data_IF_290917647702
#
_entry.id   IF_290917647702
#
_cell.length_a   1.000
_cell.length_b   1.000
_cell.length_c   1.000
_cell.angle_alpha   90.00
_cell.angle_beta   90.00
_cell.angle_gamma   90.00
#
_symmetry.space_group_name_H-M   'P 1'
#
loop_
_entity.id
_entity.type
_entity.pdbx_description
1 polymer ?
#
# COMPACT_ATOMS: atom_id res chain seq x y z
N UNK A 1 6.55 -38.33 -50.36
CA UNK A 1 6.15 -36.55 -50.19
C UNK A 1 7.64 -35.60 -50.18
N UNK A 2 7.98 -34.91 -51.03
CA UNK A 2 9.16 -34.00 -50.66
C UNK A 2 8.84 -33.29 -49.66
N UNK A 3 9.31 -33.10 -48.56
CA UNK A 3 8.86 -31.96 -47.76
C UNK A 3 9.89 -30.56 -48.43
N UNK A 4 8.62 -29.84 -49.15
CA UNK A 4 9.23 -28.23 -49.77
C UNK A 4 9.26 -27.68 -48.63
N UNK A 5 10.37 -26.60 -48.44
CA UNK A 5 11.11 -25.43 -47.78
C UNK A 5 10.04 -24.43 -47.99
N UNK A 6 9.97 -24.38 -46.63
CA UNK A 6 8.66 -22.90 -46.42
C UNK A 6 10.16 -21.72 -47.01
N UNK A 7 9.59 -20.58 -47.29
CA UNK A 7 9.76 -19.12 -47.64
C UNK A 7 10.53 -18.56 -46.27
N UNK A 8 11.55 -18.17 -46.33
CA UNK A 8 12.42 -17.26 -45.26
C UNK A 8 10.98 -15.83 -45.11
N UNK A 9 10.84 -15.20 -43.79
CA UNK A 9 10.35 -13.83 -43.38
C UNK A 9 10.91 -13.03 -44.37
N UNK A 10 10.46 -12.34 -44.97
CA UNK A 10 11.08 -11.04 -45.99
C UNK A 10 10.25 -9.79 -45.36
N UNK A 11 9.79 -9.76 -44.07
CA UNK A 11 9.58 -8.62 -43.16
C UNK A 11 10.45 -8.49 -41.99
N UNK A 12 10.70 -7.27 -41.45
CA UNK A 12 11.25 -7.12 -40.06
C UNK A 12 9.83 -6.61 -38.89
N UNK A 13 10.29 -6.91 -38.03
CA UNK A 13 10.13 -6.33 -36.40
C UNK A 13 10.20 -5.53 -36.34
N UNK A 14 9.36 -4.43 -35.77
CA UNK A 14 9.63 -3.27 -34.77
C UNK A 14 8.95 -3.25 -33.75
N UNK A 15 10.15 -3.45 -32.79
CA UNK A 15 9.78 -2.63 -31.60
C UNK A 15 8.92 -1.66 -31.27
N UNK A 16 7.97 -1.53 -30.49
CA UNK A 16 7.39 -0.46 -30.01
C UNK A 16 8.57 0.25 -29.24
N UNK A 17 8.20 1.61 -29.89
CA UNK A 17 8.53 2.98 -29.62
C UNK A 17 9.53 3.15 -30.04
N UNK A 18 10.33 1.73 -31.20
CA UNK A 18 11.28 2.04 -32.26
C UNK A 18 11.10 2.67 -33.73
N UNK A 19 10.43 3.89 -33.99
CA UNK A 19 10.19 4.11 -34.84
C UNK A 19 11.35 5.22 -35.95
N UNK A 20 12.40 5.15 -35.61
CA UNK A 20 13.17 5.96 -36.15
C UNK A 20 13.90 5.62 -37.04
N UNK A 21 13.78 4.03 -37.60
CA UNK A 21 13.78 3.03 -38.39
C UNK A 21 12.83 2.21 -39.33
N UNK A 22 11.60 3.09 -39.56
CA UNK A 22 10.07 2.20 -40.28
C UNK A 22 10.61 2.31 -41.72
N UNK A 23 11.45 1.27 -42.61
CA UNK A 23 11.50 0.97 -43.25
C UNK A 23 10.02 0.44 -44.30
N UNK A 24 10.24 0.06 -45.51
CA UNK A 24 9.32 -1.01 -46.14
C UNK A 24 9.06 -2.33 -46.13
N UNK A 25 10.02 -3.14 -44.99
CA UNK A 25 10.53 -4.31 -44.51
C UNK A 25 9.44 -4.44 -43.07
N UNK A 26 9.51 -3.16 -42.43
CA UNK A 26 8.78 -2.89 -41.20
C UNK A 26 7.40 -2.20 -40.89
N UNK A 27 6.88 -1.65 -42.40
CA UNK A 27 5.67 -1.55 -42.73
C UNK A 27 4.78 -2.54 -42.89
N UNK A 28 5.78 -3.41 -43.65
CA UNK A 28 5.13 -4.63 -44.63
C UNK A 28 4.60 -5.64 -43.00
N UNK A 29 5.53 -6.03 -42.07
CA UNK A 29 5.77 -6.47 -40.72
C UNK A 29 4.22 -6.29 -39.49
N UNK A 30 4.53 -4.90 -39.45
CA UNK A 30 3.38 -3.99 -39.08
C UNK A 30 1.78 -4.48 -39.26
N UNK A 31 1.81 -4.19 -41.12
CA UNK A 31 0.50 -4.64 -41.42
C UNK A 31 0.61 -6.52 -41.17
N UNK A 32 1.19 -7.28 -41.40
CA UNK A 32 0.72 -8.65 -41.32
C UNK A 32 0.88 -8.94 -39.49
N UNK A 33 0.81 -8.33 -38.46
CA UNK A 33 0.74 -8.75 -37.13
C UNK A 33 -0.47 -8.30 -36.94
N UNK A 34 -1.36 -9.61 -36.65
CA UNK A 34 -2.69 -9.38 -36.27
C UNK A 34 -2.69 -8.75 -34.83
N UNK A 35 -1.83 -8.64 -34.00
CA UNK A 35 -1.70 -7.64 -32.88
C UNK A 35 -2.33 -6.62 -32.31
N UNK A 36 -2.02 -6.04 -33.79
CA UNK A 36 -3.05 -4.53 -34.18
C UNK A 36 -4.41 -4.97 -34.44
N UNK A 37 -4.91 -6.04 -34.69
CA UNK A 37 -6.50 -6.46 -34.74
C UNK A 37 -7.10 -6.70 -32.96
N UNK A 38 -6.05 -6.85 -32.11
CA UNK A 38 -6.66 -6.97 -30.74
C UNK A 38 -6.39 -8.63 -30.58
N UNK A 39 -4.94 -9.27 -31.20
CA UNK A 39 -5.23 -10.60 -30.92
C UNK A 39 -4.26 -10.74 -29.48
N UNK A 40 -4.64 -11.88 -28.43
CA UNK A 40 -4.26 -12.19 -27.77
C UNK A 40 -4.48 -10.43 -26.41
N UNK A 41 -3.12 -10.16 -25.78
CA UNK A 41 -3.23 -8.70 -24.82
C UNK A 41 -3.70 -7.71 -25.46
N UNK A 42 -3.11 -7.86 -26.57
CA UNK A 42 -2.97 -6.15 -27.00
C UNK A 42 -4.29 -5.43 -27.13
N UNK A 43 -4.31 -4.26 -27.41
CA UNK A 43 -5.58 -3.53 -27.41
C UNK A 43 -5.63 -3.25 -29.16
N UNK A 44 -6.88 -3.62 -29.14
CA UNK A 44 -7.28 -3.34 -30.76
C UNK A 44 -7.00 -1.78 -31.18
N UNK A 45 -6.41 -1.72 -32.30
CA UNK A 45 -5.92 -0.08 -32.80
C UNK A 45 -6.25 -0.49 -34.09
N UNK A 46 -6.39 -1.62 -35.19
CA UNK A 46 -6.93 -1.40 -36.55
C UNK A 46 -8.29 -2.17 -36.39
N UNK A 47 -9.52 -1.61 -37.00
CA UNK A 47 -10.59 -2.55 -37.43
C UNK A 47 -10.47 -3.99 -38.27
N UNK A 48 -10.84 -4.98 -37.88
CA UNK A 48 -10.83 -6.40 -38.26
C UNK A 48 -10.83 -6.31 -40.08
N UNK A 49 -12.24 -5.41 -40.19
CA UNK A 49 -12.28 -5.14 -41.76
C UNK A 49 -10.92 -4.85 -42.63
N UNK A 50 -10.58 -3.49 -41.56
CA UNK A 50 -9.35 -2.80 -42.47
C UNK A 50 -7.86 -4.01 -42.60
N UNK A 51 -7.85 -4.63 -41.30
CA UNK A 51 -6.68 -5.77 -41.54
C UNK A 51 -7.09 -6.75 -42.35
N UNK A 52 -8.26 -7.18 -42.29
CA UNK A 52 -8.44 -7.92 -43.74
C UNK A 52 -8.07 -7.39 -44.74
N UNK A 53 -8.59 -6.56 -45.23
CA UNK A 53 -8.29 -5.97 -46.57
C UNK A 53 -6.93 -5.72 -46.74
N UNK A 54 -6.18 -5.28 -45.82
CA UNK A 54 -4.64 -5.51 -46.18
C UNK A 54 -3.96 -6.43 -46.14
N UNK A 55 -4.62 -7.64 -45.18
CA UNK A 55 -4.44 -8.63 -45.52
C UNK A 55 -4.55 -9.78 -46.97
N UNK A 56 -5.42 -9.28 -47.10
CA UNK A 56 -5.95 -9.93 -48.89
C UNK A 56 -5.12 -9.22 -49.74
N UNK A 57 -4.61 -8.37 -49.91
CA UNK A 57 -3.72 -7.24 -50.61
C UNK A 57 -2.32 -7.79 -50.55
N UNK A 58 -1.85 -8.21 -49.58
CA UNK A 58 -0.41 -8.77 -49.30
C UNK A 58 -0.41 -10.35 -49.63
N UNK A 59 -1.72 -11.05 -49.41
CA UNK A 59 -1.75 -12.38 -49.89
C UNK A 59 -1.75 -12.52 -51.38
N UNK A 60 -2.54 -11.34 -52.23
CA UNK A 60 -2.50 -11.39 -53.79
C UNK A 60 -1.27 -11.36 -54.60
N UNK A 61 -0.61 -9.75 -53.90
CA UNK A 61 0.96 -9.53 -53.87
C UNK A 61 2.22 -10.65 -53.84
N UNK A 62 2.28 -10.90 -52.96
CA UNK A 62 3.54 -12.11 -51.95
C UNK A 62 3.02 -13.84 -52.10
N UNK A 63 1.39 -14.24 -52.16
CA UNK A 63 1.20 -15.15 -51.87
C UNK A 63 0.83 -15.73 -50.69
N UNK A 64 0.21 -17.07 -50.53
CA UNK A 64 -1.23 -17.18 -49.24
C UNK A 64 0.83 -17.44 -48.59
N UNK A 65 1.34 -18.69 -48.76
CA UNK A 65 2.60 -19.07 -47.67
C UNK A 65 3.86 -18.11 -47.73
N UNK A 66 3.80 -16.97 -48.29
CA UNK A 66 4.78 -16.05 -47.61
C UNK A 66 4.16 -14.93 -46.56
N UNK A 67 3.01 -14.98 -46.90
CA UNK A 67 1.87 -14.20 -45.79
C UNK A 67 1.92 -15.13 -44.61
N UNK A 68 1.79 -15.92 -44.66
CA UNK A 68 1.52 -16.52 -43.27
C UNK A 68 3.04 -16.72 -42.46
N UNK A 69 3.79 -17.30 -43.34
CA UNK A 69 5.43 -16.64 -42.68
C UNK A 69 5.52 -15.68 -42.09
N UNK A 70 5.40 -14.50 -42.49
CA UNK A 70 5.46 -13.30 -42.45
C UNK A 70 4.76 -13.35 -40.76
N UNK A 71 3.67 -13.51 -40.94
CA UNK A 71 2.21 -12.88 -39.82
C UNK A 71 2.59 -14.08 -38.82
N UNK A 72 3.55 -15.40 -38.85
CA UNK A 72 3.94 -16.34 -37.52
C UNK A 72 5.17 -15.75 -37.47
N UNK A 73 6.20 -14.75 -38.26
CA UNK A 73 7.25 -14.51 -37.28
C UNK A 73 6.94 -13.24 -36.57
N UNK A 74 6.44 -12.48 -37.02
CA UNK A 74 6.17 -11.01 -36.60
C UNK A 74 5.00 -11.30 -35.00
N UNK A 75 4.13 -12.13 -35.49
CA UNK A 75 3.08 -12.39 -34.04
C UNK A 75 3.99 -13.64 -32.65
N UNK A 76 5.01 -14.19 -33.00
CA UNK A 76 5.94 -14.85 -32.23
C UNK A 76 6.88 -13.88 -31.71
N UNK A 77 7.40 -12.83 -32.51
CA UNK A 77 7.85 -11.75 -31.36
C UNK A 77 7.26 -10.82 -30.87
N UNK A 78 6.18 -10.76 -31.36
CA UNK A 78 5.34 -9.56 -30.36
C UNK A 78 4.64 -10.67 -28.86
N UNK A 79 4.60 -11.49 -28.88
CA UNK A 79 3.81 -12.53 -27.82
C UNK A 79 5.74 -12.58 -26.99
N UNK A 80 7.00 -12.70 -27.83
CA UNK A 80 7.64 -12.88 -26.90
C UNK A 80 8.27 -11.45 -26.16
N UNK A 81 7.98 -10.47 -26.77
CA UNK A 81 8.08 -8.93 -26.23
C UNK A 81 6.93 -8.66 -24.72
N UNK A 82 6.02 -9.00 -25.07
CA UNK A 82 4.76 -9.04 -23.93
C UNK A 82 5.52 -10.06 -22.72
N UNK A 83 5.58 -11.59 -23.37
CA UNK A 83 6.35 -11.99 -21.92
C UNK A 83 7.27 -11.93 -21.65
N UNK A 84 8.82 -10.85 -22.00
CA UNK A 84 10.04 -10.51 -21.51
C UNK A 84 9.19 -9.30 -20.49
N UNK A 85 8.56 -8.32 -21.22
CA UNK A 85 8.24 -7.52 -20.35
C UNK A 85 7.41 -7.55 -19.04
N UNK A 86 6.73 -8.63 -19.11
CA UNK A 86 5.82 -9.05 -17.97
C UNK A 86 6.52 -9.45 -17.00
N UNK A 87 8.04 -10.46 -17.03
CA UNK A 87 8.72 -11.09 -16.67
C UNK A 87 9.59 -9.75 -15.34
N UNK A 88 10.01 -8.87 -16.26
CA UNK A 88 10.37 -7.76 -15.97
C UNK A 88 9.59 -6.78 -14.79
N UNK A 89 8.25 -6.61 -15.37
CA UNK A 89 7.44 -6.34 -14.32
C UNK A 89 7.22 -6.91 -12.86
N UNK A 90 7.11 -8.40 -13.45
CA UNK A 90 7.11 -9.23 -11.63
C UNK A 90 8.14 -9.17 -10.96
N UNK A 91 9.65 -8.82 -12.09
CA UNK A 91 10.80 -8.85 -10.99
C UNK A 91 10.96 -7.63 -10.53
N UNK A 92 10.19 -6.59 -10.97
CA UNK A 92 10.31 -5.15 -10.41
C UNK A 92 9.21 -5.35 -9.42
N UNK A 93 8.05 -5.86 -9.42
CA UNK A 93 7.06 -5.73 -8.45
C UNK A 93 7.69 -6.70 -7.15
N UNK A 94 8.19 -7.90 -7.35
CA UNK A 94 8.85 -8.75 -6.28
C UNK A 94 9.90 -7.76 -5.81
N UNK A 95 11.05 -6.95 -6.17
CA UNK A 95 11.68 -6.18 -5.70
C UNK A 95 10.67 -5.35 -4.53
N UNK A 96 9.80 -4.70 -5.08
CA UNK A 96 9.28 -3.58 -4.24
C UNK A 96 8.29 -4.41 -3.53
N UNK A 97 7.84 -5.45 -3.25
CA UNK A 97 7.27 -6.18 -1.97
C UNK A 97 8.09 -7.16 -1.14
N UNK A 98 9.91 -7.24 -1.31
CA UNK A 98 10.21 -7.02 -0.24
C UNK A 98 10.70 -5.61 0.64
N UNK A 99 10.41 -4.84 0.34
CA UNK A 99 10.30 -3.52 0.71
C UNK A 99 9.09 -3.40 1.62
N UNK A 100 8.51 -4.11 2.38
CA UNK A 100 7.70 -3.92 3.70
C UNK A 100 8.03 -3.11 4.89
N UNK A 101 8.53 -1.71 4.69
CA UNK A 101 8.95 -0.82 5.34
C UNK A 101 7.58 0.11 5.19
N UNK A 102 6.99 -0.67 6.41
CA UNK A 102 5.74 0.66 6.70
C UNK A 102 6.32 1.91 7.32
N UNK A 103 6.17 2.59 5.94
CA UNK A 103 6.21 3.67 5.75
C UNK A 103 5.69 4.76 6.87
N UNK A 104 5.90 4.91 7.57
CA UNK A 104 5.02 5.50 8.74
C UNK A 104 5.48 6.88 8.44
N UNK A 105 4.75 8.22 8.13
CA UNK A 105 5.23 9.30 7.98
C UNK A 105 5.28 9.94 9.04
N UNK A 106 6.19 10.56 9.28
CA UNK A 106 6.52 11.15 11.39
C UNK A 106 6.06 12.70 11.08
N UNK A 107 5.49 12.90 12.49
CA UNK A 107 5.13 14.46 12.68
C UNK A 107 6.62 15.22 12.84
N UNK A 108 6.30 16.50 12.34
CA UNK A 108 7.63 17.04 12.06
C UNK A 108 8.46 17.89 13.59
N UNK A 109 7.65 17.56 14.39
CA UNK A 109 7.56 18.43 15.77
C UNK A 109 8.22 17.36 16.64
N UNK A 110 7.53 16.11 17.18
CA UNK A 110 7.75 15.21 18.41
C UNK A 110 8.48 13.84 17.16
N UNK A 111 8.32 13.79 16.10
CA UNK A 111 8.62 12.28 15.40
C UNK A 111 8.20 11.34 15.77
N UNK A 112 6.56 11.31 16.20
CA UNK A 112 5.88 10.65 16.27
C UNK A 112 4.83 9.79 14.76
N UNK A 113 4.73 8.74 15.14
CA UNK A 113 3.77 8.27 13.14
C UNK A 113 2.13 9.77 13.05
N UNK A 114 2.06 9.80 12.11
CA UNK A 114 1.01 10.53 11.43
C UNK A 114 0.28 9.24 11.13
N UNK A 115 -0.91 8.97 11.53
CA UNK A 115 -1.95 8.51 11.25
C UNK A 115 -3.42 8.70 10.55
N UNK A 116 -4.10 8.34 9.30
CA UNK A 116 -4.91 8.89 8.52
C UNK A 116 -6.36 8.89 9.37
N UNK A 117 -7.18 9.44 9.77
CA UNK A 117 -8.01 10.02 10.52
C UNK A 117 -9.31 10.21 8.96
N UNK A 118 -10.31 10.24 9.45
CA UNK A 118 -11.23 9.98 8.31
C UNK A 118 -11.12 10.97 7.32
N UNK A 119 -11.05 12.47 7.64
CA UNK A 119 -10.75 13.61 6.68
C UNK A 119 -9.08 14.14 6.29
N UNK A 120 -7.96 13.76 7.48
CA UNK A 120 -7.12 13.76 7.62
C UNK A 120 -6.11 13.27 8.62
N UNK A 121 -5.03 13.58 8.21
CA UNK A 121 -3.36 13.30 9.28
C UNK A 121 -3.01 13.81 10.30
N UNK A 122 -3.04 12.98 11.41
CA UNK A 122 -3.39 13.40 12.67
C UNK A 122 -1.66 12.48 13.48
N UNK A 123 -0.64 14.30 13.68
CA UNK A 123 0.14 13.00 14.71
C UNK A 123 -0.62 12.48 15.76
N UNK A 124 -0.18 11.13 16.09
CA UNK A 124 -0.38 10.74 17.52
C UNK A 124 -0.57 11.15 18.34
N UNK A 125 0.65 11.84 18.99
CA UNK A 125 0.76 12.54 20.45
C UNK A 125 -0.25 13.30 20.35
N UNK A 126 -0.16 14.35 19.81
CA UNK A 126 -1.08 15.57 19.38
C UNK A 126 -2.43 14.81 19.37
N UNK A 127 -3.41 14.05 18.78
CA UNK A 127 -4.43 13.75 18.49
C UNK A 127 -4.77 12.88 20.09
N UNK A 128 -3.85 12.81 20.95
CA UNK A 128 -4.08 11.45 22.13
C UNK A 128 -4.48 12.53 23.13
N UNK A 129 -3.33 13.30 22.94
CA UNK A 129 -3.22 14.54 24.21
C UNK A 129 -4.55 15.67 23.78
N UNK A 130 -5.02 15.57 22.94
CA UNK A 130 -6.11 16.98 22.34
C UNK A 130 -7.29 16.29 22.86
N UNK A 131 -7.57 14.93 23.10
CA UNK A 131 -8.60 14.67 23.39
C UNK A 131 -8.68 13.95 24.89
N UNK A 132 -7.39 13.24 25.36
CA UNK A 132 -7.39 12.62 26.37
C UNK A 132 -7.26 14.13 27.76
N UNK A 133 -6.74 15.07 27.48
CA UNK A 133 -6.64 16.26 28.26
C UNK A 133 -6.02 16.45 29.74
N UNK A 134 -5.52 15.04 29.97
CA UNK A 134 -4.63 14.68 31.02
C UNK A 134 -5.62 13.94 31.84
N UNK A 135 -6.73 13.84 31.38
CA UNK A 135 -7.55 12.94 32.02
C UNK A 135 -6.97 11.61 32.69
N UNK A 136 -7.76 11.44 33.88
CA UNK A 136 -7.16 10.37 34.88
C UNK A 136 -8.05 9.11 34.52
N UNK A 137 -7.10 7.89 34.32
CA UNK A 137 -7.63 6.39 34.41
C UNK A 137 -8.51 6.45 35.16
N UNK A 138 -10.42 6.15 34.98
CA UNK A 138 -11.47 6.20 35.85
C UNK A 138 -11.61 4.44 36.18
N UNK A 139 -11.52 3.70 35.15
CA UNK A 139 -12.09 2.36 34.92
C UNK A 139 -11.57 1.37 33.90
N UNK A 140 -11.84 0.38 33.80
CA UNK A 140 -10.50 -0.68 32.94
C UNK A 140 -11.97 -1.35 32.46
N UNK A 141 -12.20 -1.53 31.38
CA UNK A 141 -13.36 -2.83 30.49
C UNK A 141 -13.01 -3.93 29.52
N UNK A 142 -13.60 -5.24 29.77
CA UNK A 142 -12.91 -6.14 29.15
C UNK A 142 -14.07 -6.42 28.14
N UNK A 143 -14.33 -5.77 27.29
CA UNK A 143 -15.47 -6.38 26.15
C UNK A 143 -15.91 -5.54 25.08
N UNK A 144 -15.19 -6.05 23.73
CA UNK A 144 -14.61 -7.11 23.24
C UNK A 144 -13.27 -6.82 22.75
N UNK A 145 -12.07 -5.91 23.29
CA UNK A 145 -11.45 -5.26 23.79
C UNK A 145 -11.12 -5.16 25.23
N UNK A 146 -9.61 -4.89 25.52
CA UNK A 146 -9.35 -4.11 26.78
C UNK A 146 -8.85 -3.28 26.17
N UNK A 147 -10.20 -1.92 26.99
CA UNK A 147 -10.42 0.08 27.16
C UNK A 147 -10.33 0.31 28.83
N UNK A 148 -9.41 0.90 28.41
CA UNK A 148 -8.85 2.49 29.13
C UNK A 148 -10.25 3.10 29.17
N UNK A 149 -10.91 3.27 30.49
CA UNK A 149 -11.98 4.42 30.77
C UNK A 149 -11.93 5.43 31.51
N UNK A 150 -10.90 6.61 31.09
CA UNK A 150 -10.98 8.09 31.51
C UNK A 150 -11.97 8.68 32.22
N UNK A 151 -11.78 9.96 33.52
CA UNK A 151 -12.78 10.60 33.92
C UNK A 151 -13.83 11.46 33.27
N UNK A 152 -13.05 12.03 31.55
CA UNK A 152 -13.31 12.90 30.85
C UNK A 152 -14.77 11.78 30.07
N UNK A 153 -14.86 10.24 30.32
CA UNK A 153 -15.28 9.91 29.28
C UNK A 153 -14.94 9.44 28.14
N UNK A 154 -13.74 9.90 27.70
CA UNK A 154 -13.28 8.86 26.55
C UNK A 154 -12.50 7.11 26.72
N UNK A 155 -12.35 6.94 25.63
CA UNK A 155 -11.87 5.26 26.21
C UNK A 155 -10.76 5.01 25.27
N UNK A 156 -10.44 4.47 25.28
CA UNK A 156 -9.01 3.97 24.66
C UNK A 156 -8.51 2.32 24.53
N UNK A 157 -8.66 1.68 23.52
CA UNK A 157 -8.96 0.02 23.37
C UNK A 157 -7.39 0.02 23.94
N UNK A 158 -6.68 -0.98 24.58
CA UNK A 158 -5.48 -1.41 24.41
C UNK A 158 -5.10 -2.02 23.52
N UNK A 159 -4.04 -2.40 22.12
CA UNK A 159 -3.62 -3.25 21.36
C UNK A 159 -2.55 -4.25 22.06
N UNK A 160 -2.27 -5.12 21.48
CA UNK A 160 -1.10 -6.02 21.97
C UNK A 160 -0.10 -5.73 20.64
N UNK A 161 0.82 -5.21 21.16
CA UNK A 161 1.92 -4.43 20.52
C UNK A 161 2.41 -5.13 18.99
N UNK A 162 2.35 -6.70 19.14
CA UNK A 162 2.96 -7.41 18.42
C UNK A 162 1.82 -8.24 17.06
N UNK A 163 0.42 -7.71 17.14
CA UNK A 163 -0.71 -8.31 16.37
C UNK A 163 -1.67 -7.20 16.55
N UNK A 164 -1.98 -6.14 17.23
CA UNK A 164 -2.84 -4.91 16.90
C UNK A 164 -4.27 -5.64 17.21
N UNK A 165 -4.02 -7.11 17.94
CA UNK A 165 -5.26 -7.76 18.75
C UNK A 165 -5.74 -7.32 19.96
N UNK A 166 -6.66 -7.26 20.98
CA UNK A 166 -6.91 -6.95 22.27
C UNK A 166 -5.76 -7.36 23.14
N UNK A 167 -5.58 -6.67 24.14
CA UNK A 167 -4.09 -7.13 24.86
C UNK A 167 -4.22 -7.30 25.78
N UNK A 168 -3.77 -8.33 25.80
CA UNK A 168 -3.83 -9.71 26.82
C UNK A 168 -2.72 -9.35 28.17
N UNK A 169 -3.76 -8.86 29.07
CA UNK A 169 -3.06 -8.79 30.53
C UNK A 169 -4.34 -8.84 32.01
N UNK A 170 -3.62 -9.33 32.97
CA UNK A 170 -4.59 -9.38 34.09
C UNK A 170 -5.62 -8.17 34.20
N UNK A 171 -6.34 -8.32 34.30
CA UNK A 171 -7.50 -7.05 34.41
C UNK A 171 -7.09 -6.41 35.68
N UNK A 172 -7.44 -7.06 36.93
CA UNK A 172 -7.54 -6.76 38.21
C UNK A 172 -6.16 -5.94 38.24
N UNK A 173 -4.73 -6.67 37.99
CA UNK A 173 -3.50 -6.34 38.46
C UNK A 173 -3.33 -4.77 37.45
N UNK A 174 -4.12 -4.92 35.83
CA UNK A 174 -3.44 -3.48 34.93
C UNK A 174 -4.38 -2.01 35.51
N UNK A 175 -5.69 -2.85 36.01
CA UNK A 175 -6.38 -1.43 36.54
C UNK A 175 -6.16 -0.87 38.14
N UNK A 176 -5.01 -1.99 38.98
CA UNK A 176 -4.46 -1.55 40.08
C UNK A 176 -3.51 -0.68 39.87
N UNK A 177 -2.91 -1.05 38.64
CA UNK A 177 -1.42 0.05 38.38
C UNK A 177 -1.83 0.82 37.81
N UNK A 178 -2.55 1.28 37.03
CA UNK A 178 -3.21 2.39 35.97
C UNK A 178 -4.15 3.31 36.80
N UNK A 179 -5.13 2.81 37.89
CA UNK A 179 -5.95 3.46 38.30
C UNK A 179 -5.40 5.36 38.73
N UNK A 180 -6.18 6.28 38.92
CA UNK A 180 -5.73 7.62 39.18
C UNK A 180 -4.96 8.35 38.87
N UNK A 181 -3.67 7.40 37.55
CA UNK A 181 -3.05 7.75 36.76
C UNK A 181 -3.31 8.72 35.93
N UNK A 182 -2.19 9.63 35.09
CA UNK A 182 -2.78 10.41 33.94
C UNK A 182 -1.84 9.94 32.82
N UNK A 183 -2.71 10.04 31.56
CA UNK A 183 -1.13 10.01 30.63
C UNK A 183 -0.41 11.07 30.73
N UNK A 184 1.15 10.95 30.69
CA UNK A 184 1.99 12.33 31.03
C UNK A 184 2.77 12.32 29.72
N UNK A 185 3.00 11.58 29.00
CA UNK A 185 3.81 11.04 28.34
C UNK A 185 3.36 10.44 26.71
N UNK A 186 4.26 10.24 25.78
CA UNK A 186 3.83 9.20 24.47
C UNK A 186 5.08 9.40 23.57
N UNK A 187 5.93 8.01 23.86
CA UNK A 187 6.99 7.69 22.76
C UNK A 187 6.75 6.83 21.32
N UNK A 188 7.61 7.27 20.85
CA UNK A 188 7.82 5.70 19.53
C UNK A 188 9.18 5.33 19.71
N UNK A 189 8.76 3.92 19.69
CA UNK A 189 10.12 3.05 19.56
C UNK A 189 10.02 2.43 18.13
N UNK A 190 11.19 2.82 17.83
CA UNK A 190 11.05 2.61 16.37
C UNK A 190 12.18 1.33 16.06
N UNK A 191 12.00 0.76 16.97
CA UNK A 191 12.99 -0.49 16.96
C UNK A 191 12.30 -1.39 16.79
N UNK A 192 11.38 -1.99 17.62
CA UNK A 192 9.95 -2.20 18.07
C UNK A 192 8.75 -2.27 17.07
N UNK A 193 8.39 -0.47 16.54
CA UNK A 193 7.27 -0.01 15.75
C UNK A 193 5.67 0.24 16.54
N UNK A 194 6.30 -0.04 18.23
CA UNK A 194 4.91 0.47 18.69
C UNK A 194 5.04 1.56 19.59
N UNK A 195 4.16 2.25 20.25
CA UNK A 195 3.74 3.33 21.08
C UNK A 195 3.69 2.87 22.48
N UNK A 196 4.41 4.01 22.99
CA UNK A 196 4.55 3.99 24.93
C UNK A 196 4.06 4.90 25.09
N UNK A 197 3.12 4.65 25.91
CA UNK A 197 2.30 5.16 26.75
C UNK A 197 2.85 5.55 28.34
N UNK A 198 3.07 6.78 28.81
CA UNK A 198 3.90 6.57 29.96
C UNK A 198 2.57 7.66 30.83
N UNK A 199 2.32 7.06 31.80
CA UNK A 199 0.97 6.96 32.78
C UNK A 199 1.63 7.49 34.30
N UNK A 200 1.45 8.64 34.47
CA UNK A 200 2.27 9.08 36.02
C UNK A 200 0.86 9.80 36.83
N UNK A 201 0.90 10.46 37.96
CA UNK A 201 -0.22 11.19 38.78
C UNK A 201 0.78 12.71 38.87
N UNK A 202 -0.56 13.23 37.83
CA UNK A 202 0.01 15.04 37.66
C UNK A 202 -0.23 15.95 39.16
N UNK A 203 0.13 17.12 39.34
CA UNK A 203 -0.18 17.82 40.45
C UNK A 203 -1.52 18.04 40.51
N UNK A 204 -2.28 18.29 41.27
CA UNK A 204 -3.73 19.06 41.38
C UNK A 204 -3.76 20.13 40.44
N UNK A 205 -2.68 21.07 40.75
CA UNK A 205 -2.78 22.40 40.06
C UNK A 205 -1.10 22.39 39.25
N UNK A 206 -0.86 22.34 37.91
CA UNK A 206 -0.23 22.36 36.87
C UNK A 206 0.02 24.10 37.05
N UNK A 207 0.97 24.91 37.76
CA UNK A 207 1.36 26.22 37.67
C UNK A 207 2.31 26.79 36.28
N UNK A 208 3.23 25.79 36.09
CA UNK A 208 4.01 25.39 34.74
C UNK A 208 3.98 24.49 34.29
N UNK A 209 3.63 24.97 32.88
CA UNK A 209 3.62 23.29 31.76
C UNK A 209 4.96 22.85 31.68
N UNK A 210 6.51 23.78 31.83
CA UNK A 210 7.65 22.76 32.33
C UNK A 210 7.87 21.78 33.09
N UNK A 211 7.18 22.17 34.35
CA UNK A 211 7.05 21.18 35.43
C UNK A 211 6.11 19.85 34.49
N UNK A 212 5.62 19.60 33.73
CA UNK A 212 5.06 18.19 33.23
C UNK A 212 6.18 17.46 32.90
N UNK A 213 7.34 17.86 32.25
CA UNK A 213 8.41 17.26 32.07
C UNK A 213 9.09 16.47 32.97
N UNK A 214 9.04 17.18 34.28
CA UNK A 214 9.63 16.47 35.33
C UNK A 214 8.70 15.08 36.46
N UNK A 215 7.88 15.18 35.81
CA UNK A 215 6.79 14.03 36.51
C UNK A 215 7.04 12.64 36.06
N UNK A 216 7.32 12.00 37.14
CA UNK A 216 8.16 10.38 36.44
C UNK A 216 6.78 9.62 36.39
N UNK A 217 7.27 8.91 35.41
CA UNK A 217 6.37 7.77 34.81
C UNK A 217 6.63 6.64 36.27
N UNK A 218 5.25 6.22 36.30
CA UNK A 218 4.98 5.03 37.49
C UNK A 218 4.54 3.86 36.51
N UNK A 219 3.91 3.81 35.29
CA UNK A 219 3.89 2.79 34.46
C UNK A 219 3.79 3.27 33.16
N UNK A 220 4.52 2.15 32.50
CA UNK A 220 4.72 2.40 31.01
C UNK A 220 3.66 1.27 29.87
N UNK A 221 3.06 1.44 29.17
CA UNK A 221 2.40 0.36 28.09
C UNK A 221 3.00 0.65 26.77
N UNK A 222 3.38 -0.84 26.27
CA UNK A 222 3.83 -0.66 24.77
C UNK A 222 2.44 -1.26 24.41
N UNK A 223 1.49 -0.18 23.48
CA UNK A 223 0.70 -0.86 22.37
C UNK A 223 0.38 -0.55 21.07
N UNK A 224 -0.04 -1.17 20.32
CA UNK A 224 0.03 -1.11 19.17
C UNK A 224 -0.34 0.48 18.81
N UNK A 225 0.01 0.84 17.31
CA UNK A 225 -0.35 2.45 16.50
C UNK A 225 -1.95 2.28 16.88
N UNK A 226 -2.42 0.64 16.16
CA UNK A 226 -4.07 1.22 15.79
C UNK A 226 -4.73 1.22 17.25
N UNK A 227 -4.32 1.58 18.54
CA UNK A 227 -4.97 1.80 19.65
C UNK A 227 -5.98 3.52 19.45
N UNK A 228 -5.28 3.83 18.76
CA UNK A 228 -5.19 5.50 18.14
C UNK A 228 -6.67 5.78 17.29
N UNK A 229 -6.94 4.58 16.39
CA UNK A 229 -8.53 4.78 15.73
C UNK A 229 -9.38 3.99 16.33
N UNK A 230 -9.09 3.36 17.68
CA UNK A 230 -9.83 3.02 18.41
C UNK A 230 -10.48 3.94 19.85
N UNK A 231 -10.16 5.45 19.52
CA UNK A 231 -10.19 6.01 21.00
C UNK A 231 -11.83 6.50 20.18
N UNK A 232 -12.91 6.69 21.60
CA UNK A 232 -13.92 7.24 21.51
C UNK A 232 -14.37 8.27 22.14
N UNK A 233 -14.51 9.54 21.94
CA UNK A 233 -14.71 10.58 22.69
C UNK A 233 -16.41 10.86 22.79
N UNK A 234 -16.25 11.22 24.26
CA UNK A 234 -18.13 11.22 24.89
C UNK A 234 -19.07 12.46 23.89
N UNK A 235 -20.14 11.93 23.26
CA UNK A 235 -20.59 13.25 22.45
C UNK A 235 -20.48 12.96 21.01
N UNK A 236 -19.55 12.03 20.57
CA UNK A 236 -19.93 11.85 19.11
C UNK A 236 -20.13 11.07 18.72
N UNK A 237 -21.53 11.19 18.58
CA UNK A 237 -22.20 10.26 17.70
C UNK A 237 -21.94 10.04 16.26
N UNK A 238 -21.25 8.76 16.31
CA UNK A 238 -21.04 8.48 14.44
C UNK A 238 -22.86 8.64 13.63
N UNK A 239 -22.92 9.59 12.94
CA UNK A 239 -24.21 9.86 12.04
C UNK A 239 -23.69 9.69 11.14
#
# INVERSE_FOLDING_TARGET
MKKRKLPAPNVSYLRPGSFRNMDEKALRGMICNPIYAGIASFPKVVDDEAWIKAAAQFIAEEGVEQFLVNMLYVLRRSLQEEQEEQEDLEERRASLQDEDENFFIYCSHDGLPMVALRDDFACVGEYLFEHLEWSTVQDLISQPVLTLVFRNGHTLPLLCPDCGQSFHADEDQLLQALSGLSLIDIEWDYENEVLLLYFGQLPEVVEDLAALDEIPAREVLEVHLNVVYGLTCPGYQDD
#
